data_IF_451856131751
#
_entry.id   IF_451856131751
#
_cell.length_a   1.000
_cell.length_b   1.000
_cell.length_c   1.000
_cell.angle_alpha   90.00
_cell.angle_beta   90.00
_cell.angle_gamma   90.00
#
_symmetry.space_group_name_H-M   'P 1'
#
loop_
_entity.id
_entity.type
_entity.pdbx_description
1 polymer ?
#
# COMPACT_ATOMS: atom_id res chain seq x y z
N UNK A 1 -0.06 -31.91 19.92
CA UNK A 1 -0.20 -30.77 18.94
C UNK A 1 0.87 -30.17 18.02
N UNK A 2 1.44 -30.44 16.95
CA UNK A 2 2.35 -29.36 16.47
C UNK A 2 2.18 -28.18 16.64
N UNK A 3 2.92 -26.85 17.49
CA UNK A 3 2.50 -25.94 17.80
C UNK A 3 3.56 -25.41 16.81
N UNK A 4 3.85 -25.43 15.77
CA UNK A 4 4.74 -25.17 14.65
C UNK A 4 3.61 -24.40 13.33
N UNK A 5 2.59 -24.56 13.60
CA UNK A 5 1.43 -23.42 13.12
C UNK A 5 1.42 -22.22 13.84
N UNK A 6 1.65 -21.96 14.41
CA UNK A 6 2.33 -20.57 15.11
C UNK A 6 2.77 -19.00 14.91
N UNK A 7 3.84 -20.22 14.18
CA UNK A 7 4.86 -19.57 13.88
C UNK A 7 4.46 -19.03 12.31
N UNK A 8 3.42 -19.27 11.79
CA UNK A 8 3.08 -18.59 10.81
C UNK A 8 2.49 -17.65 10.34
N UNK A 9 1.33 -17.17 11.30
CA UNK A 9 1.20 -15.73 11.88
C UNK A 9 2.25 -14.91 12.06
N UNK A 10 3.52 -15.25 13.04
CA UNK A 10 4.66 -14.32 13.14
C UNK A 10 5.40 -13.99 12.10
N UNK A 11 5.50 -14.98 10.82
CA UNK A 11 6.61 -14.19 9.58
C UNK A 11 5.57 -13.37 9.40
N UNK A 12 4.11 -12.82 9.50
CA UNK A 12 3.89 -11.74 9.02
C UNK A 12 3.93 -10.27 9.60
N UNK A 13 4.38 -10.46 10.80
CA UNK A 13 4.68 -9.10 11.76
C UNK A 13 5.74 -8.42 11.18
N UNK A 14 6.92 -8.58 10.91
CA UNK A 14 8.05 -8.34 10.47
C UNK A 14 7.86 -6.97 8.89
N UNK A 15 7.29 -7.99 8.18
CA UNK A 15 6.77 -7.85 6.61
C UNK A 15 6.19 -6.66 6.44
N UNK A 16 4.89 -6.74 7.27
CA UNK A 16 4.03 -5.46 7.29
C UNK A 16 4.18 -4.13 7.18
N UNK A 17 5.14 -3.57 8.47
CA UNK A 17 5.55 -2.26 9.13
C UNK A 17 6.50 -1.82 8.15
N UNK A 18 7.45 -2.84 7.45
CA UNK A 18 8.57 -2.79 6.80
C UNK A 18 8.08 -1.87 5.43
N UNK A 19 7.30 -2.67 4.76
CA UNK A 19 6.45 -2.24 3.79
C UNK A 19 5.86 -1.00 3.94
N UNK A 20 5.53 -0.59 5.27
CA UNK A 20 4.32 0.56 5.59
C UNK A 20 5.57 1.50 5.55
N UNK A 21 6.76 1.70 6.11
CA UNK A 21 7.58 2.88 6.15
C UNK A 21 8.15 2.93 4.78
N UNK A 22 8.62 2.30 4.03
CA UNK A 22 8.91 2.44 2.46
C UNK A 22 7.40 3.14 1.48
N UNK A 23 6.28 3.09 1.98
CA UNK A 23 5.28 3.70 1.35
C UNK A 23 5.09 4.82 1.93
N UNK A 24 4.89 5.31 3.41
CA UNK A 24 5.26 6.68 4.16
C UNK A 24 6.04 7.26 2.85
N UNK A 25 7.35 7.06 2.91
CA UNK A 25 8.08 7.83 2.08
C UNK A 25 8.00 7.91 0.44
N UNK A 26 7.36 6.93 0.37
CA UNK A 26 6.66 7.16 -1.40
C UNK A 26 5.46 8.33 -1.19
N UNK A 27 4.80 8.00 -0.28
CA UNK A 27 3.69 9.17 -0.07
C UNK A 27 3.91 10.31 0.09
N UNK A 28 4.90 10.54 0.96
CA UNK A 28 5.41 12.04 1.44
C UNK A 28 5.75 12.39 -0.04
N UNK A 29 6.88 12.10 -0.80
CA UNK A 29 7.31 12.08 -1.93
C UNK A 29 6.55 12.79 -2.84
N UNK A 30 5.67 11.82 -2.98
CA UNK A 30 4.28 12.10 -4.49
C UNK A 30 3.41 13.11 -3.80
N UNK A 31 3.70 13.08 -2.37
CA UNK A 31 2.67 14.51 -2.12
C UNK A 31 3.36 15.43 -1.94
N UNK A 32 4.35 15.99 -1.92
CA UNK A 32 5.67 17.43 -2.17
C UNK A 32 5.52 17.15 -3.70
N UNK A 33 5.63 16.40 -4.87
CA UNK A 33 5.41 16.70 -5.94
C UNK A 33 3.97 17.36 -6.44
N UNK A 34 3.19 17.03 -6.13
CA UNK A 34 1.87 17.31 -6.17
C UNK A 34 1.70 18.84 -5.64
N UNK A 35 2.04 19.61 -4.61
CA UNK A 35 1.97 20.62 -4.20
C UNK A 35 3.26 21.53 -5.15
N UNK A 36 4.58 20.72 -4.86
CA UNK A 36 5.00 21.76 -6.02
C UNK A 36 4.74 22.17 -7.38
N UNK A 37 4.07 21.21 -8.58
CA UNK A 37 3.70 21.63 -8.89
C UNK A 37 2.12 22.67 -9.15
N UNK A 38 1.48 22.50 -8.09
CA UNK A 38 0.60 23.53 -7.80
C UNK A 38 0.86 24.56 -7.63
N UNK A 39 2.12 24.62 -6.51
CA UNK A 39 2.38 25.92 -6.65
C UNK A 39 3.43 26.78 -8.08
N UNK A 40 4.03 25.89 -8.50
CA UNK A 40 4.37 26.44 -9.86
C UNK A 40 3.19 26.78 -11.12
N UNK A 41 2.23 26.76 -11.21
CA UNK A 41 0.90 26.44 -11.96
C UNK A 41 0.40 27.84 -10.91
N UNK A 42 0.58 27.97 -9.96
CA UNK A 42 -0.28 28.99 -9.38
C UNK A 42 0.42 30.56 -9.82
N UNK A 43 1.92 30.32 -9.69
CA UNK A 43 2.88 31.32 -10.14
C UNK A 43 2.83 32.09 -11.63
N UNK A 44 2.58 30.65 -12.43
CA UNK A 44 2.86 30.73 -13.83
C UNK A 44 1.80 30.73 -14.60
N UNK A 45 0.80 30.71 -13.74
CA UNK A 45 -0.73 30.91 -14.80
C UNK A 45 -0.79 32.21 -15.72
N UNK A 46 -0.92 32.85 -15.19
CA UNK A 46 -0.64 34.49 -15.76
C UNK A 46 0.41 34.83 -17.13
N UNK A 47 1.19 33.99 -16.76
CA UNK A 47 2.63 34.08 -18.27
C UNK A 47 2.41 33.31 -19.26
N UNK A 48 1.52 31.53 -18.91
CA UNK A 48 2.20 30.61 -19.73
C UNK A 48 0.71 30.16 -20.72
N UNK A 49 -0.20 31.02 -21.01
CA UNK A 49 -1.73 30.23 -21.18
C UNK A 49 -2.78 29.38 -20.57
N UNK A 50 -3.81 28.67 -21.47
CA UNK A 50 -4.73 27.98 -21.00
C UNK A 50 -3.75 26.51 -21.71
N UNK A 51 -3.37 26.46 -22.38
CA UNK A 51 -2.54 25.23 -22.95
C UNK A 51 -1.71 24.69 -21.81
N UNK A 52 -0.87 25.27 -21.32
CA UNK A 52 0.03 25.31 -20.13
C UNK A 52 -0.86 24.24 -18.98
N UNK A 53 -1.31 25.55 -18.19
CA UNK A 53 -2.71 24.86 -17.33
C UNK A 53 -3.21 23.76 -17.45
N UNK A 54 -3.66 23.06 -18.59
CA UNK A 54 -4.40 22.00 -19.07
C UNK A 54 -2.87 20.84 -18.80
N UNK A 55 -2.02 20.64 -19.26
CA UNK A 55 -1.02 19.62 -19.08
C UNK A 55 -0.52 19.27 -17.61
N UNK A 56 -0.29 20.86 -16.93
CA UNK A 56 -0.01 20.18 -15.29
C UNK A 56 -1.75 19.42 -14.93
N UNK A 57 -2.67 19.93 -15.07
CA UNK A 57 -3.89 19.21 -14.51
C UNK A 57 -3.90 18.18 -14.57
N UNK A 58 -3.79 17.58 -15.97
CA UNK A 58 -3.46 16.33 -16.32
C UNK A 58 -2.35 15.40 -15.41
N UNK A 59 -0.87 16.21 -15.53
CA UNK A 59 -0.42 14.97 -14.34
C UNK A 59 -0.70 15.29 -13.21
N UNK A 60 -0.95 16.39 -11.99
CA UNK A 60 -1.90 16.08 -11.17
C UNK A 60 -2.87 15.01 -11.03
N UNK A 61 -3.52 14.51 -12.18
CA UNK A 61 -4.62 13.97 -11.68
C UNK A 61 -3.99 12.21 -11.64
N UNK A 62 -2.66 12.24 -12.55
CA UNK A 62 -2.00 10.78 -12.73
C UNK A 62 -1.42 10.84 -11.61
N UNK A 63 -1.22 11.81 -11.20
CA UNK A 63 -0.50 11.43 -9.73
C UNK A 63 -1.16 11.05 -8.39
N UNK A 64 -2.72 12.39 -8.58
CA UNK A 64 -3.43 11.55 -7.70
C UNK A 64 -4.10 10.25 -7.80
N UNK A 65 -4.26 9.95 -8.71
CA UNK A 65 -4.87 8.73 -8.81
C UNK A 65 -3.34 7.52 -8.22
N UNK A 66 -2.30 7.77 -8.55
CA UNK A 66 -1.18 6.82 -7.66
C UNK A 66 -1.42 7.09 -6.51
N UNK A 67 -1.45 8.21 -5.45
CA UNK A 67 -1.81 8.37 -4.46
C UNK A 67 -2.64 7.45 -3.69
N UNK A 68 -3.86 7.34 -4.64
CA UNK A 68 -5.15 6.85 -4.23
C UNK A 68 -4.70 5.47 -4.52
N UNK A 69 -3.92 4.59 -5.41
CA UNK A 69 -3.98 3.62 -5.25
C UNK A 69 -3.22 3.08 -4.51
N UNK A 70 -2.08 3.87 -4.07
CA UNK A 70 -1.07 3.43 -2.63
C UNK A 70 -1.78 3.15 -1.47
N UNK A 71 -2.56 4.68 -1.29
CA UNK A 71 -3.40 4.68 0.13
C UNK A 71 -4.26 3.26 0.27
N UNK A 72 -4.99 2.44 -0.72
CA UNK A 72 -5.87 1.65 -1.06
C UNK A 72 -4.82 0.03 -0.50
N UNK A 73 -3.86 -0.10 -1.47
CA UNK A 73 -3.72 -1.32 -1.02
C UNK A 73 -2.52 -1.17 0.25
N UNK A 74 -2.11 -0.09 0.79
CA UNK A 74 -1.70 -0.18 2.56
C UNK A 74 -2.34 -0.09 3.31
N UNK A 75 -4.08 0.47 3.24
CA UNK A 75 -4.95 0.30 3.93
C UNK A 75 -5.03 -1.44 4.16
N UNK A 76 -5.57 -2.09 2.66
CA UNK A 76 -5.56 -3.66 3.14
C UNK A 76 -4.65 -3.85 3.95
N UNK A 77 -3.46 -3.63 3.79
CA UNK A 77 -2.30 -4.32 4.37
C UNK A 77 -2.47 -4.29 5.64
N UNK A 78 -2.54 -2.63 6.10
CA UNK A 78 -2.62 -2.47 7.76
C UNK A 78 -4.31 -3.77 8.10
N UNK A 79 -5.42 -3.78 7.35
CA UNK A 79 -6.05 -4.34 7.92
C UNK A 79 -5.75 -5.80 7.78
N UNK A 80 -5.12 -6.35 6.95
CA UNK A 80 -4.89 -7.73 6.47
C UNK A 80 -3.90 -7.84 8.34
N UNK A 81 -2.97 -7.65 8.40
CA UNK A 81 -2.17 -7.57 10.01
C UNK A 81 -3.08 -7.26 10.87
N UNK A 82 -3.87 -6.19 10.99
CA UNK A 82 -4.63 -6.33 12.42
C UNK A 82 -5.26 -7.66 12.28
N UNK A 83 -6.23 -8.11 11.76
CA UNK A 83 -6.90 -9.34 11.31
C UNK A 83 -6.04 -10.25 11.70
N UNK A 84 -4.71 -10.85 11.36
CA UNK A 84 -3.84 -10.98 11.75
C UNK A 84 -3.25 -11.13 13.10
N UNK A 85 -2.88 -9.93 13.37
CA UNK A 85 -2.71 -10.18 14.90
C UNK A 85 -3.96 -10.83 16.25
N UNK A 86 -5.68 -10.52 15.59
CA UNK A 86 -6.58 -11.34 15.86
C UNK A 86 -6.34 -13.06 15.73
N UNK A 87 -5.83 -13.49 14.91
CA UNK A 87 -5.05 -14.67 14.85
C UNK A 87 -4.38 -15.29 15.61
N UNK A 88 -3.25 -14.24 15.80
CA UNK A 88 -2.24 -14.28 17.12
C UNK A 88 -2.95 -14.39 18.31
N UNK A 89 -3.81 -14.17 18.52
CA UNK A 89 -4.62 -13.48 19.45
C UNK A 89 -5.15 -14.72 20.35
N UNK A 90 -6.18 -15.30 19.26
CA UNK A 90 -6.53 -16.58 19.17
C UNK A 90 -5.83 -18.12 19.92
N UNK A 91 -4.57 -17.50 18.81
CA UNK A 91 -3.35 -18.61 18.64
C UNK A 91 -2.74 -18.61 20.32
N UNK A 92 -2.90 -17.73 21.05
CA UNK A 92 -1.71 -17.71 22.45
C UNK A 92 -2.68 -18.66 23.24
N UNK A 93 -4.00 -18.56 22.99
CA UNK A 93 -4.66 -19.40 23.87
C UNK A 93 -4.70 -20.50 23.58
N UNK A 94 -4.17 -21.30 22.68
CA UNK A 94 -4.41 -22.68 21.99
C UNK A 94 -3.21 -23.35 23.01
N UNK A 95 -2.22 -23.07 23.75
CA UNK A 95 -0.55 -22.97 24.63
C UNK A 95 -1.24 -23.74 25.80
N UNK A 96 -2.58 -23.17 26.21
CA UNK A 96 -3.17 -23.47 27.37
C UNK A 96 -3.12 -24.81 27.69
N UNK A 97 -3.23 -25.74 29.28
CA UNK A 97 -4.05 -26.72 28.96
C UNK A 97 -4.41 -27.68 28.72
N UNK A 98 -5.93 -26.84 28.50
CA UNK A 98 -7.04 -27.04 27.76
C UNK A 98 -7.65 -26.54 26.22
N UNK A 99 -7.10 -26.83 25.26
CA UNK A 99 -7.73 -26.03 23.93
C UNK A 99 -9.31 -26.52 23.58
N UNK A 100 -9.58 -25.31 23.65
CA UNK A 100 -10.66 -25.57 23.09
C UNK A 100 -10.77 -26.02 21.67
N UNK A 101 -11.49 -27.09 20.69
CA UNK A 101 -10.96 -27.11 19.46
C UNK A 101 -12.03 -26.18 18.97
N UNK A 102 -13.22 -25.43 19.59
CA UNK A 102 -13.83 -23.91 18.62
C UNK A 102 -12.60 -23.31 18.67
N UNK A 103 -11.94 -23.13 19.15
CA UNK A 103 -10.59 -21.87 19.23
C UNK A 103 -9.33 -21.83 17.93
N UNK A 104 -9.36 -23.44 17.82
CA UNK A 104 -8.38 -23.80 16.55
C UNK A 104 -9.52 -23.33 15.37
N UNK A 105 -10.15 -23.48 14.77
CA UNK A 105 -11.08 -23.11 14.08
C UNK A 105 -11.33 -21.53 13.93
N UNK A 106 -11.23 -20.83 14.92
CA UNK A 106 -11.30 -19.48 14.69
C UNK A 106 -10.10 -18.84 14.77
N UNK A 107 -9.04 -19.63 15.16
CA UNK A 107 -7.30 -19.29 14.99
C UNK A 107 -7.02 -19.29 12.94
N UNK A 108 -7.41 -20.64 12.27
CA UNK A 108 -7.73 -20.70 11.22
C UNK A 108 -8.35 -20.05 10.24
N UNK A 109 -9.36 -19.41 10.80
CA UNK A 109 -10.20 -18.48 9.97
C UNK A 109 -10.23 -17.32 9.58
N UNK A 110 -9.35 -16.78 10.83
CA UNK A 110 -8.84 -15.28 10.90
C UNK A 110 -7.71 -15.56 9.96
N UNK A 111 -6.31 -16.21 10.68
CA UNK A 111 -5.43 -16.64 9.86
C UNK A 111 -5.54 -16.69 8.24
N UNK A 112 -6.45 -17.47 7.61
CA UNK A 112 -6.44 -17.54 6.23
C UNK A 112 -7.31 -15.95 5.73
N UNK A 113 -8.14 -15.44 6.32
CA UNK A 113 -8.36 -13.90 5.86
C UNK A 113 -7.86 -13.18 5.84
N UNK A 114 -6.59 -12.98 6.73
CA UNK A 114 -5.61 -12.43 6.98
C UNK A 114 -5.20 -12.26 5.83
N UNK A 115 -4.41 -13.68 5.19
CA UNK A 115 -3.79 -13.79 4.13
C UNK A 115 -4.67 -13.63 2.88
N UNK A 116 -5.76 -13.53 2.65
CA UNK A 116 -6.66 -13.35 1.42
C UNK A 116 -6.01 -12.01 1.15
N UNK A 117 -6.83 -11.03 1.96
CA UNK A 117 -6.33 -9.64 2.14
C UNK A 117 -5.41 -9.57 1.66
N UNK A 118 -4.15 -9.82 2.55
CA UNK A 118 -2.36 -9.37 2.41
C UNK A 118 -2.53 -9.67 0.68
N UNK A 119 -3.00 -10.45 -0.21
CA UNK A 119 -2.64 -11.40 -0.98
C UNK A 119 -3.19 -10.15 -2.69
N UNK A 120 -4.51 -9.36 -1.60
CA UNK A 120 -4.79 -8.50 -2.71
C UNK A 120 -4.14 -7.20 -2.65
N UNK A 121 -3.74 -6.93 -1.27
CA UNK A 121 -3.01 -5.54 -0.79
C UNK A 121 -1.71 -5.68 -2.14
N UNK A 122 -1.01 -7.08 -1.85
CA UNK A 122 0.62 -6.95 -2.77
C UNK A 122 -0.33 -6.88 -3.99
N UNK A 123 -1.36 -7.74 -4.78
CA UNK A 123 -1.56 -7.70 -6.03
C UNK A 123 -1.71 -6.24 -6.74
N UNK A 124 -2.35 -5.61 -5.72
CA UNK A 124 -2.80 -3.89 -6.18
C UNK A 124 -1.36 -3.15 -6.07
N UNK A 125 -0.44 -3.17 -5.34
CA UNK A 125 0.82 -2.89 -5.12
C UNK A 125 1.80 -3.05 -6.28
N UNK A 126 1.70 -4.19 -6.54
CA UNK A 126 2.16 -4.80 -7.75
C UNK A 126 1.68 -3.95 -9.45
N UNK A 127 0.85 -3.92 -9.17
CA UNK A 127 -0.24 -2.98 -10.19
C UNK A 127 0.86 -1.55 -10.53
N UNK A 128 0.23 -1.06 -8.72
CA UNK A 128 0.95 0.64 -8.86
C UNK A 128 2.16 0.80 -9.22
N UNK A 129 3.09 -0.17 -8.91
CA UNK A 129 4.29 0.05 -9.46
C UNK A 129 4.76 -0.39 -10.44
N UNK A 130 3.95 -1.19 -11.31
CA UNK A 130 4.33 -0.88 -12.93
C UNK A 130 3.78 0.03 -13.31
N UNK A 131 2.15 0.93 -12.85
CA UNK A 131 2.22 2.14 -13.32
C UNK A 131 3.29 3.62 -13.15
N UNK A 132 3.72 3.39 -12.18
CA UNK A 132 5.11 4.08 -11.77
C UNK A 132 5.97 4.27 -12.64
N UNK A 133 6.50 2.88 -12.85
CA UNK A 133 7.15 3.63 -13.69
C UNK A 133 7.25 3.58 -14.75
N UNK A 134 6.01 3.45 -15.88
CA UNK A 134 5.76 3.31 -16.98
C UNK A 134 5.63 4.96 -17.31
N UNK A 135 5.30 5.75 -16.47
CA UNK A 135 4.60 7.02 -16.28
C UNK A 135 5.70 8.06 -15.86
N UNK A 136 6.65 7.46 -15.24
CA UNK A 136 8.74 7.66 -15.25
C UNK A 136 8.96 7.93 -16.85
N UNK A 137 8.77 6.50 -16.87
CA UNK A 137 9.70 6.66 -18.54
C UNK A 137 8.95 7.53 -19.54
N UNK A 138 7.91 7.33 -19.20
CA UNK A 138 7.21 8.41 -20.03
C UNK A 138 7.82 9.89 -19.99
N UNK A 139 7.85 10.16 -19.28
CA UNK A 139 8.18 11.73 -18.42
C UNK A 139 9.58 11.75 -19.22
N UNK A 140 10.32 11.02 -19.11
CA UNK A 140 11.68 11.35 -19.40
C UNK A 140 12.33 10.90 -20.72
N UNK A 141 11.03 10.23 -21.88
CA UNK A 141 10.82 10.34 -23.14
C UNK A 141 10.45 12.04 -23.93
N UNK A 142 9.56 12.48 -23.14
CA UNK A 142 9.11 13.89 -23.32
C UNK A 142 10.25 14.57 -23.27
N UNK A 143 11.43 14.30 -22.50
CA UNK A 143 12.83 15.44 -21.91
C UNK A 143 14.06 14.73 -22.92
N UNK A 144 13.96 13.35 -22.89
CA UNK A 144 14.86 13.68 -24.01
C UNK A 144 14.99 14.04 -25.77
N UNK A 145 13.74 13.89 -25.80
CA UNK A 145 13.21 14.27 -27.10
C UNK A 145 13.28 16.15 -27.19
N UNK A 146 13.51 17.30 -26.28
CA UNK A 146 13.72 17.85 -26.72
C UNK A 146 15.09 18.73 -26.50
#
# INVERSE_FOLDING_TARGET
MDYGILFLPAALFPAIPLMMINYANRYSSLSALIRRIHDDLVANRKSKGEIYVQRYLEQIQILKRRLYLNRTFQTLGAVSFFVNLLAIFFGLQLITDVPDPNIVNIFISFFISALLIFSISIALFIFELQLSVKALNKHLEDLEET
#
